data_IF_646150737691
#
_entry.id   IF_646150737691
#
_cell.length_a   1.000
_cell.length_b   1.000
_cell.length_c   1.000
_cell.angle_alpha   90.00
_cell.angle_beta   90.00
_cell.angle_gamma   90.00
#
_symmetry.space_group_name_H-M   'P 1'
#
loop_
_entity.id
_entity.type
_entity.pdbx_description
1 polymer ?
#
# COMPACT_ATOMS: atom_id res chain seq x y z
N UNK A 1 21.92 -17.73 3.92
CA UNK A 1 20.71 -17.06 2.70
C UNK A 1 20.29 -15.79 3.73
N UNK A 2 20.31 -14.79 3.23
CA UNK A 2 20.45 -13.22 3.71
C UNK A 2 18.22 -13.18 3.83
N UNK A 3 18.03 -12.34 4.23
CA UNK A 3 16.22 -12.22 4.54
C UNK A 3 15.63 -11.86 3.25
N UNK A 4 16.67 -10.78 2.60
CA UNK A 4 16.50 -10.22 1.11
C UNK A 4 16.26 -11.37 0.12
N UNK A 5 16.88 -12.49 0.06
CA UNK A 5 16.70 -13.50 -0.97
C UNK A 5 15.49 -14.18 -0.56
N UNK A 6 14.77 -14.32 0.81
CA UNK A 6 13.52 -15.70 1.20
C UNK A 6 12.79 -14.38 0.40
N UNK A 7 12.70 -13.00 0.32
CA UNK A 7 11.63 -12.40 0.14
C UNK A 7 11.33 -11.95 -1.34
N UNK A 8 12.75 -12.15 -1.87
CA UNK A 8 12.37 -12.01 -3.42
C UNK A 8 11.77 -13.29 -4.30
N UNK A 9 12.32 -14.80 -3.47
CA UNK A 9 11.58 -15.70 -4.05
C UNK A 9 10.19 -16.03 -3.51
N UNK A 10 10.00 -15.63 -2.33
CA UNK A 10 7.99 -15.29 -2.27
C UNK A 10 7.79 -14.58 -3.01
N UNK A 11 7.88 -13.89 -3.69
CA UNK A 11 7.37 -13.07 -4.60
C UNK A 11 7.54 -13.67 -6.25
N UNK A 12 8.64 -14.23 -6.67
CA UNK A 12 9.00 -15.20 -7.74
C UNK A 12 7.96 -16.44 -7.54
N UNK A 13 7.29 -17.11 -6.59
CA UNK A 13 6.30 -17.88 -6.51
C UNK A 13 5.04 -16.96 -6.94
N UNK A 14 4.78 -15.79 -6.39
CA UNK A 14 3.55 -15.23 -6.60
C UNK A 14 3.37 -15.42 -8.09
N UNK A 15 4.67 -14.74 -8.73
CA UNK A 15 4.26 -14.34 -10.08
C UNK A 15 4.33 -15.50 -10.89
N UNK A 16 5.20 -16.46 -10.50
CA UNK A 16 5.52 -17.41 -11.66
C UNK A 16 4.76 -19.12 -11.02
N UNK A 17 3.98 -19.12 -10.12
CA UNK A 17 3.75 -20.32 -9.69
C UNK A 17 5.16 -20.86 -8.89
N UNK A 18 4.46 -21.94 -7.64
CA UNK A 18 5.70 -22.55 -7.17
C UNK A 18 6.17 -23.98 -8.05
N UNK A 19 5.46 -24.60 -8.97
CA UNK A 19 6.08 -25.82 -9.97
C UNK A 19 7.39 -24.74 -10.50
N UNK A 20 6.86 -23.84 -11.44
CA UNK A 20 8.06 -22.89 -12.55
C UNK A 20 9.02 -22.95 -10.97
N UNK A 21 9.12 -22.41 -9.86
CA UNK A 21 9.91 -21.89 -9.02
C UNK A 21 10.73 -23.41 -8.74
N UNK A 22 10.01 -24.63 -8.28
CA UNK A 22 11.32 -25.42 -7.96
C UNK A 22 11.57 -26.04 -9.05
N UNK A 23 11.21 -26.03 -10.50
CA UNK A 23 12.02 -26.33 -11.47
C UNK A 23 12.99 -25.46 -11.75
N UNK A 24 13.55 -24.18 -11.75
CA UNK A 24 14.45 -23.21 -11.49
C UNK A 24 14.94 -23.37 -10.37
N UNK A 25 14.56 -23.79 -9.65
CA UNK A 25 15.50 -23.44 -8.25
C UNK A 25 16.35 -24.67 -8.52
N UNK A 26 15.82 -25.71 -8.67
CA UNK A 26 16.85 -27.23 -9.14
C UNK A 26 17.92 -27.03 -9.95
N UNK A 27 18.02 -25.82 -11.06
CA UNK A 27 18.80 -25.31 -12.39
C UNK A 27 19.35 -24.83 -11.57
N UNK A 28 19.44 -23.66 -10.74
CA UNK A 28 20.46 -22.79 -10.10
C UNK A 28 21.13 -23.54 -9.52
N UNK A 29 20.71 -24.80 -8.56
CA UNK A 29 21.42 -25.73 -7.80
C UNK A 29 22.77 -26.86 -8.52
N UNK A 30 22.22 -27.17 -9.60
CA UNK A 30 23.03 -27.59 -10.58
C UNK A 30 24.37 -26.62 -10.81
N UNK A 31 23.85 -25.35 -11.42
CA UNK A 31 25.30 -24.29 -11.45
C UNK A 31 25.85 -23.74 -10.31
N UNK A 32 25.48 -24.42 -9.58
CA UNK A 32 25.86 -23.97 -8.04
C UNK A 32 25.47 -22.28 -7.45
N UNK A 33 24.66 -22.27 -7.99
CA UNK A 33 24.00 -20.73 -7.69
C UNK A 33 22.82 -20.61 -6.58
N UNK A 34 23.16 -20.04 -5.87
CA UNK A 34 22.00 -19.80 -4.87
C UNK A 34 21.22 -18.91 -4.27
N UNK A 35 21.37 -17.95 -4.97
CA UNK A 35 20.69 -16.30 -5.25
C UNK A 35 19.95 -16.34 -5.90
N UNK A 36 18.68 -15.35 -5.38
CA UNK A 36 17.25 -15.48 -5.99
C UNK A 36 17.47 -14.74 -7.58
N UNK A 37 18.55 -13.94 -7.90
CA UNK A 37 18.73 -13.35 -9.28
C UNK A 37 18.76 -14.52 -9.84
N UNK A 38 19.85 -15.62 -9.57
CA UNK A 38 20.28 -16.50 -10.53
C UNK A 38 18.81 -17.52 -10.69
N UNK A 39 17.66 -17.15 -9.69
CA UNK A 39 16.56 -18.45 -9.96
C UNK A 39 15.31 -17.34 -11.20
N UNK A 40 15.80 -16.07 -10.53
CA UNK A 40 14.83 -15.49 -11.52
C UNK A 40 15.09 -15.16 -13.00
N UNK A 41 16.36 -15.50 -13.44
CA UNK A 41 17.21 -15.47 -14.52
C UNK A 41 16.57 -16.70 -15.60
N UNK A 42 16.56 -17.84 -14.86
CA UNK A 42 16.10 -19.19 -15.26
C UNK A 42 14.67 -18.93 -15.64
N UNK A 43 13.79 -18.47 -14.46
CA UNK A 43 12.69 -18.08 -14.97
C UNK A 43 11.80 -17.24 -16.06
N UNK A 44 13.03 -15.85 -16.24
CA UNK A 44 12.33 -15.35 -17.74
C UNK A 44 12.90 -15.92 -18.36
N UNK A 45 13.46 -17.07 -18.62
CA UNK A 45 14.42 -17.99 -19.75
C UNK A 45 13.34 -18.86 -19.86
N UNK A 46 13.06 -19.21 -18.96
CA UNK A 46 11.96 -20.87 -19.55
C UNK A 46 10.30 -20.66 -19.44
N UNK A 47 9.83 -19.71 -18.43
CA UNK A 47 8.78 -18.92 -18.21
C UNK A 47 8.23 -18.07 -18.33
N UNK A 48 8.15 -17.29 -19.76
CA UNK A 48 8.29 -15.89 -20.18
C UNK A 48 6.83 -15.36 -19.35
N UNK A 49 6.18 -14.34 -18.26
CA UNK A 49 5.30 -13.71 -18.65
C UNK A 49 4.67 -13.19 -19.39
N UNK A 50 3.70 -13.76 -19.92
CA UNK A 50 3.05 -12.75 -20.52
C UNK A 50 2.39 -11.25 -20.05
N UNK A 51 2.86 -10.22 -20.56
CA UNK A 51 2.62 -9.09 -20.16
C UNK A 51 0.96 -8.81 -19.74
N UNK A 52 0.72 -8.90 -18.27
CA UNK A 52 -0.93 -8.85 -18.04
C UNK A 52 -1.15 -7.41 -18.57
N UNK A 53 -1.89 -7.39 -19.17
CA UNK A 53 -3.30 -6.10 -20.01
C UNK A 53 -2.86 -5.13 -19.35
N UNK A 54 -2.58 -3.83 -19.72
CA UNK A 54 -2.19 -2.55 -18.96
C UNK A 54 -3.37 -2.49 -17.80
N UNK A 55 -2.59 -2.39 -16.71
CA UNK A 55 -3.37 -2.23 -15.09
C UNK A 55 -3.79 -0.83 -15.46
N UNK A 56 -5.00 -0.85 -15.48
CA UNK A 56 -6.25 -0.61 -15.12
C UNK A 56 -5.82 1.07 -14.56
N UNK A 57 -5.54 2.24 -14.84
CA UNK A 57 -5.57 3.28 -14.21
C UNK A 57 -5.60 3.44 -12.93
N UNK A 58 -4.83 3.48 -12.06
CA UNK A 58 -4.78 3.34 -10.42
C UNK A 58 -5.95 4.02 -9.96
N UNK A 59 -6.98 4.83 -10.71
CA UNK A 59 -8.55 5.18 -10.73
C UNK A 59 -9.25 3.50 -10.53
N UNK A 60 -9.20 3.01 -9.27
CA UNK A 60 -10.56 2.00 -9.82
C UNK A 60 -11.46 2.82 -9.83
N UNK A 61 -13.03 2.27 -9.41
CA UNK A 61 -13.95 2.58 -9.87
C UNK A 61 -14.25 3.93 -8.77
N UNK A 62 -13.78 4.21 -7.55
CA UNK A 62 -13.69 4.47 -6.72
C UNK A 62 -14.24 6.82 -7.10
N UNK A 63 -13.59 6.95 -7.88
CA UNK A 63 -14.19 8.28 -8.64
C UNK A 63 -15.47 8.67 -9.31
N UNK A 64 -15.55 7.41 -9.82
CA UNK A 64 -17.15 6.79 -10.82
C UNK A 64 -18.29 6.78 -9.85
N UNK A 65 -17.68 6.12 -8.38
CA UNK A 65 -18.92 6.13 -7.88
C UNK A 65 -19.11 7.09 -6.97
N UNK A 66 -18.66 7.98 -6.55
CA UNK A 66 -18.70 8.79 -5.49
C UNK A 66 -18.83 10.09 -6.25
N UNK A 67 -19.22 10.32 -7.21
CA UNK A 67 -20.32 11.82 -7.78
C UNK A 67 -19.03 12.36 -8.07
N UNK A 68 -20.27 13.92 -8.48
CA UNK A 68 -18.79 15.04 -8.67
C UNK A 68 -18.80 15.48 -7.19
N UNK A 69 -17.19 15.32 -6.49
CA UNK A 69 -17.20 15.97 -5.41
C UNK A 69 -16.90 17.66 -5.73
N UNK A 70 -17.42 18.35 -4.68
CA UNK A 70 -17.14 19.94 -4.35
C UNK A 70 -15.50 19.99 -4.37
N UNK A 71 -14.99 20.95 -4.95
CA UNK A 71 -13.64 20.85 -4.93
C UNK A 71 -13.68 21.64 -3.74
N UNK A 72 -12.56 21.50 -2.89
CA UNK A 72 -12.05 22.37 -1.46
C UNK A 72 -11.34 23.47 -1.61
N UNK A 73 -12.19 24.51 -1.17
CA UNK A 73 -11.50 25.68 -1.48
C UNK A 73 -10.03 25.59 -0.44
N UNK A 74 -9.13 26.86 -0.85
CA UNK A 74 -7.82 26.78 -0.28
C UNK A 74 -8.14 27.62 1.25
N UNK A 75 -9.81 28.29 1.26
CA UNK A 75 -10.21 29.20 2.03
C UNK A 75 -10.18 28.17 3.40
N UNK A 76 -10.54 26.90 3.24
CA UNK A 76 -11.50 26.09 3.98
C UNK A 76 -10.17 25.70 4.75
N UNK A 77 -8.93 25.59 4.50
CA UNK A 77 -7.70 25.16 5.22
C UNK A 77 -7.47 26.79 5.90
N UNK A 78 -7.20 27.88 5.68
CA UNK A 78 -6.85 28.93 6.28
C UNK A 78 -7.03 28.64 7.77
N UNK A 79 -7.30 28.43 8.31
CA UNK A 79 -7.92 28.02 9.89
C UNK A 79 -6.53 27.03 10.69
N UNK A 80 -5.82 26.37 9.59
CA UNK A 80 -4.84 25.32 10.46
C UNK A 80 -3.88 25.82 10.54
N UNK A 81 -3.49 26.98 9.93
CA UNK A 81 -2.25 27.92 10.55
C UNK A 81 -2.88 28.96 11.45
N UNK A 82 -3.68 29.01 12.17
CA UNK A 82 -4.47 29.71 13.40
C UNK A 82 -4.26 28.52 14.30
N UNK A 83 -3.10 29.04 14.97
CA UNK A 83 -2.62 28.41 16.41
C UNK A 83 -3.32 28.14 17.30
N UNK A 84 -3.80 26.94 17.85
CA UNK A 84 -5.08 27.02 19.18
C UNK A 84 -4.23 27.42 20.21
N UNK A 85 -5.24 29.13 20.00
CA UNK A 85 -4.76 29.42 21.36
C UNK A 85 -5.65 28.29 22.61
N UNK A 86 -4.25 28.08 23.24
CA UNK A 86 -4.54 27.12 24.35
C UNK A 86 -5.10 28.13 25.37
N UNK A 87 -6.46 28.34 25.45
CA UNK A 87 -7.36 28.48 26.67
C UNK A 87 -7.59 27.87 27.53
N UNK A 88 -6.17 27.36 28.39
CA UNK A 88 -6.56 26.97 29.52
C UNK A 88 -8.11 27.44 29.86
N UNK A 89 -8.87 27.43 29.58
CA UNK A 89 -10.25 28.13 30.30
C UNK A 89 -11.42 26.64 30.73
N UNK A 90 -11.17 25.98 32.25
CA UNK A 90 -11.74 25.48 33.10
C UNK A 90 -11.28 26.48 34.30
N UNK A 91 -12.46 26.59 35.17
CA UNK A 91 -13.69 25.96 35.26
C UNK A 91 -14.83 27.43 35.82
N UNK A 92 -15.61 27.45 35.08
CA UNK A 92 -17.21 28.08 35.89
C UNK A 92 -18.51 27.36 35.65
N UNK A 93 -18.48 26.39 36.61
CA UNK A 93 -20.32 25.71 36.89
C UNK A 93 -20.47 26.88 37.88
N UNK A 94 -21.27 27.67 37.89
CA UNK A 94 -22.74 28.07 38.58
C UNK A 94 -23.47 29.00 38.06
N UNK A 95 -24.53 27.83 37.93
CA UNK A 95 -25.87 28.69 38.22
C UNK A 95 -27.01 27.38 38.17
N UNK A 96 -27.23 26.54 39.65
CA UNK A 96 -28.78 26.46 40.13
C UNK A 96 -29.18 27.61 39.99
N UNK A 97 -31.28 27.49 39.26
CA UNK A 97 -32.12 28.02 39.75
C UNK A 97 -33.59 27.72 38.72
N UNK A 98 -34.42 26.84 39.22
CA UNK A 98 -35.53 26.85 38.18
C UNK A 98 -36.64 27.80 38.55
N UNK A 99 -37.33 28.67 38.03
CA UNK A 99 -38.45 29.62 38.28
C UNK A 99 -39.46 28.94 37.65
N UNK A 100 -40.25 28.33 38.41
CA UNK A 100 -41.84 28.51 38.08
C UNK A 100 -42.60 28.29 36.87
N UNK A 101 -43.89 27.88 37.21
CA UNK A 101 -44.99 27.61 37.96
C UNK A 101 -45.27 26.10 37.65
#
# INVERSE_FOLDING_TARGET
>A
LTPIHIRRLLRLVESYGEKALIAATGRAQEYRRFDARAVERILERNYPLLDDAPIAPLGGVGPILLGEVEPGSLDDYSRLDSNPVSTEADPKDDSEEPHGT
#
